data_IF_934896980873
#
_entry.id   IF_934896980873
#
_cell.length_a   1.000
_cell.length_b   1.000
_cell.length_c   1.000
_cell.angle_alpha   90.00
_cell.angle_beta   90.00
_cell.angle_gamma   90.00
#
_symmetry.space_group_name_H-M   'P 1'
#
loop_
_entity.id
_entity.type
_entity.pdbx_description
1 polymer ?
#
# COMPACT_ATOMS: atom_id res chain seq x y z
N UNK A 1 27.00 38.47 25.99
CA UNK A 1 25.25 37.57 25.98
C UNK A 1 24.93 38.15 24.48
N UNK A 2 24.90 37.31 23.90
CA UNK A 2 24.11 37.39 22.30
C UNK A 2 23.46 35.91 22.25
N UNK A 3 22.16 36.25 22.45
CA UNK A 3 21.05 35.12 22.10
C UNK A 3 20.66 35.18 20.30
N UNK A 4 21.66 33.93 20.20
CA UNK A 4 20.88 33.57 18.57
C UNK A 4 19.40 32.93 18.07
N UNK A 5 18.78 33.61 17.93
CA UNK A 5 17.31 33.49 17.37
C UNK A 5 17.05 32.38 16.15
N UNK A 6 17.05 30.96 16.75
CA UNK A 6 17.37 30.09 15.70
C UNK A 6 15.66 29.73 15.11
N UNK A 7 15.52 30.16 13.23
CA UNK A 7 14.93 30.18 12.64
C UNK A 7 14.91 29.13 12.23
N UNK A 8 13.45 27.98 12.59
CA UNK A 8 13.32 26.73 12.29
C UNK A 8 12.51 26.97 10.52
N UNK A 9 13.46 26.69 9.50
CA UNK A 9 12.34 26.13 8.76
C UNK A 9 11.96 25.22 8.53
N UNK A 10 10.36 25.40 8.50
CA UNK A 10 9.40 24.51 7.96
C UNK A 10 9.67 24.33 6.38
N UNK A 11 10.51 23.01 6.38
CA UNK A 11 10.08 22.65 5.36
C UNK A 11 9.03 21.96 4.99
N UNK A 12 8.10 22.15 3.63
CA UNK A 12 6.78 21.45 3.33
C UNK A 12 7.21 20.31 2.62
N UNK A 13 7.37 19.08 3.15
CA UNK A 13 7.36 18.04 2.65
C UNK A 13 6.20 17.70 1.11
N UNK A 14 6.63 17.74 -0.19
CA UNK A 14 5.82 17.61 -1.52
C UNK A 14 6.22 16.52 -2.16
N UNK A 15 6.13 15.66 -1.50
CA UNK A 15 5.21 13.95 -2.08
C UNK A 15 4.06 14.18 -2.34
N UNK A 16 3.30 13.69 -3.84
CA UNK A 16 4.56 12.55 -4.49
C UNK A 16 3.25 13.32 -5.97
N UNK A 17 3.78 12.43 -6.96
CA UNK A 17 3.13 11.41 -7.81
C UNK A 17 2.04 11.90 -8.51
N UNK A 18 2.66 12.72 -9.63
CA UNK A 18 1.76 12.44 -10.61
C UNK A 18 3.17 12.71 -11.92
N UNK A 19 3.67 12.16 -12.35
CA UNK A 19 4.79 11.79 -13.62
C UNK A 19 3.06 11.81 -14.71
N UNK A 20 2.42 12.69 -14.36
CA UNK A 20 1.50 12.61 -15.66
C UNK A 20 2.49 13.16 -17.12
N UNK A 21 2.94 12.28 -17.93
CA UNK A 21 3.53 12.23 -18.90
C UNK A 21 2.78 13.64 -19.93
N UNK A 22 3.44 14.56 -19.86
CA UNK A 22 2.52 15.93 -20.23
C UNK A 22 2.28 15.64 -21.77
N UNK A 23 1.73 15.64 -22.41
CA UNK A 23 0.98 14.86 -23.91
C UNK A 23 2.80 16.40 -24.76
N UNK A 24 3.13 15.03 -25.48
CA UNK A 24 4.19 16.23 -25.82
C UNK A 24 3.29 16.36 -27.26
N UNK A 25 2.59 17.54 -26.91
CA UNK A 25 1.66 18.24 -28.02
C UNK A 25 2.67 19.23 -28.57
N UNK A 26 3.56 18.63 -29.50
CA UNK A 26 4.62 19.04 -30.70
C UNK A 26 3.73 20.49 -31.32
N UNK A 27 2.96 21.38 -30.79
CA UNK A 27 2.54 22.15 -31.29
C UNK A 27 3.52 23.73 -31.06
N UNK A 28 4.75 23.56 -31.34
CA UNK A 28 5.88 24.25 -31.18
C UNK A 28 5.95 24.47 -32.69
N UNK A 29 5.50 25.94 -32.76
CA UNK A 29 5.83 26.94 -34.34
C UNK A 29 7.25 26.79 -34.55
N UNK A 30 7.68 25.97 -35.68
CA UNK A 30 9.04 26.02 -35.98
C UNK A 30 9.26 27.50 -36.37
N UNK A 31 10.24 27.82 -36.13
CA UNK A 31 11.23 29.88 -36.37
C UNK A 31 10.53 30.29 -37.62
N UNK A 32 10.56 29.55 -38.43
CA UNK A 32 9.65 30.26 -39.61
C UNK A 32 7.99 30.44 -39.60
N UNK A 33 7.48 29.90 -39.16
CA UNK A 33 5.98 29.54 -38.79
C UNK A 33 6.13 30.97 -37.60
N UNK A 34 6.54 30.94 -36.97
CA UNK A 34 6.78 32.58 -36.34
C UNK A 34 6.85 33.99 -37.02
N UNK A 35 8.01 33.56 -37.68
CA UNK A 35 8.41 34.78 -39.00
C UNK A 35 7.65 35.24 -39.75
N UNK A 36 6.65 34.24 -40.33
CA UNK A 36 5.70 34.53 -40.94
C UNK A 36 4.52 34.97 -40.48
N UNK A 37 4.15 34.40 -39.18
CA UNK A 37 2.62 34.71 -38.64
C UNK A 37 2.83 36.48 -38.27
N UNK A 38 4.57 36.37 -37.66
CA UNK A 38 4.61 38.39 -37.20
C UNK A 38 4.59 39.27 -38.77
N UNK A 39 5.03 38.34 -39.89
CA UNK A 39 5.22 38.98 -41.35
C UNK A 39 3.41 39.15 -41.56
N UNK A 40 2.79 38.47 -41.05
CA UNK A 40 1.30 38.69 -41.68
C UNK A 40 0.39 39.55 -40.91
N UNK A 41 0.89 39.28 -39.70
CA UNK A 41 0.39 40.23 -38.83
C UNK A 41 0.93 41.82 -39.61
N UNK A 42 2.06 42.06 -39.49
CA UNK A 42 2.16 43.31 -40.22
C UNK A 42 2.31 44.03 -41.52
N UNK A 43 1.40 42.92 -42.01
CA UNK A 43 1.01 43.14 -43.65
C UNK A 43 -0.71 43.41 -43.36
N UNK A 44 -1.17 42.75 -42.40
CA UNK A 44 -2.83 43.53 -41.92
C UNK A 44 -2.91 44.75 -41.45
N UNK A 45 -1.76 45.36 -40.66
CA UNK A 45 -1.62 46.30 -40.30
C UNK A 45 -1.03 47.45 -40.80
N UNK A 46 -0.56 46.95 -42.68
CA UNK A 46 0.49 48.09 -43.54
C UNK A 46 1.60 48.44 -43.00
N UNK A 47 2.33 48.04 -42.20
CA UNK A 47 3.62 48.34 -42.01
C UNK A 47 4.38 46.84 -41.89
N UNK A 48 5.17 47.06 -43.44
CA UNK A 48 6.32 46.04 -43.44
C UNK A 48 7.21 46.00 -42.79
N UNK A 49 7.75 44.91 -42.24
CA UNK A 49 8.19 45.27 -40.85
C UNK A 49 10.12 45.07 -41.72
N UNK A 50 10.95 46.35 -41.34
CA UNK A 50 12.40 46.46 -42.07
C UNK A 50 13.19 45.18 -41.56
N UNK A 51 14.44 45.23 -42.76
CA UNK A 51 15.43 44.28 -42.45
C UNK A 51 15.73 44.02 -41.21
N UNK A 52 15.95 45.38 -40.94
CA UNK A 52 16.79 45.31 -39.22
C UNK A 52 16.02 44.47 -38.54
N UNK A 53 14.39 44.93 -38.17
CA UNK A 53 13.62 44.68 -37.13
C UNK A 53 13.74 42.82 -37.32
N UNK A 54 13.90 42.46 -38.53
CA UNK A 54 13.39 41.06 -38.72
C UNK A 54 15.00 40.54 -38.42
N UNK A 55 16.09 41.17 -38.53
CA UNK A 55 17.26 40.44 -38.00
C UNK A 55 17.52 40.17 -36.26
N UNK A 56 16.96 41.92 -35.88
CA UNK A 56 17.33 41.65 -34.65
C UNK A 56 16.16 40.42 -34.14
N UNK A 57 14.84 40.31 -34.66
CA UNK A 57 14.11 39.08 -33.81
C UNK A 57 14.56 37.85 -34.16
N UNK A 58 15.43 37.44 -35.85
CA UNK A 58 15.98 36.18 -35.32
C UNK A 58 16.94 36.12 -34.98
N UNK A 59 18.02 36.81 -34.15
CA UNK A 59 18.62 36.51 -33.31
C UNK A 59 18.45 36.43 -32.20
N UNK A 60 16.80 37.12 -31.62
CA UNK A 60 16.38 36.99 -30.35
C UNK A 60 15.68 35.40 -30.23
N UNK A 61 14.94 35.01 -31.07
CA UNK A 61 14.89 33.55 -31.53
C UNK A 61 16.04 32.78 -31.11
N UNK A 62 16.96 32.94 -31.66
CA UNK A 62 18.34 31.88 -31.46
C UNK A 62 18.72 32.07 -30.13
N UNK A 63 18.67 33.30 -29.64
CA UNK A 63 19.11 33.14 -28.11
C UNK A 63 18.03 32.56 -27.43
N UNK A 64 16.73 32.91 -27.43
CA UNK A 64 15.96 31.86 -26.39
C UNK A 64 16.19 30.66 -26.59
N UNK A 65 15.87 29.75 -28.15
CA UNK A 65 15.99 28.44 -28.34
C UNK A 65 17.69 28.25 -27.15
N UNK A 66 18.70 29.01 -27.08
CA UNK A 66 19.80 28.65 -26.39
C UNK A 66 19.80 28.24 -24.78
N UNK A 67 19.01 29.39 -24.85
CA UNK A 67 18.63 29.55 -23.30
C UNK A 67 17.42 28.06 -22.84
N UNK A 68 16.71 27.61 -23.79
CA UNK A 68 15.60 26.86 -23.33
C UNK A 68 16.38 25.43 -23.27
N UNK A 69 17.66 25.16 -24.40
CA UNK A 69 18.20 24.21 -24.44
C UNK A 69 19.41 23.86 -23.33
N UNK A 70 19.67 25.46 -22.58
CA UNK A 70 20.94 25.13 -21.52
C UNK A 70 20.07 24.78 -20.28
N UNK A 71 18.53 25.03 -20.31
CA UNK A 71 17.70 25.13 -18.76
C UNK A 71 17.11 23.75 -18.91
N UNK A 72 16.86 22.71 -20.22
CA UNK A 72 16.68 21.63 -20.39
C UNK A 72 17.92 21.02 -20.09
N UNK A 73 19.21 21.08 -20.11
CA UNK A 73 20.36 20.12 -20.03
C UNK A 73 20.41 20.02 -18.33
N UNK A 74 20.21 21.67 -18.12
CA UNK A 74 20.70 21.87 -16.54
C UNK A 74 19.30 20.71 -15.60
N UNK A 75 18.29 21.27 -15.95
CA UNK A 75 17.05 20.29 -15.35
C UNK A 75 17.19 18.90 -15.28
N UNK A 76 17.99 18.30 -16.79
CA UNK A 76 18.03 16.54 -16.63
C UNK A 76 19.37 16.39 -16.08
N UNK A 77 20.54 17.13 -15.45
CA UNK A 77 21.12 16.72 -15.01
C UNK A 77 21.12 17.06 -13.47
N UNK A 78 20.26 17.91 -13.17
CA UNK A 78 19.86 18.05 -11.51
C UNK A 78 19.14 17.19 -11.46
N UNK A 79 18.18 16.30 -12.22
CA UNK A 79 17.44 15.59 -11.83
C UNK A 79 18.13 14.19 -11.64
N UNK A 80 19.16 13.92 -12.65
CA UNK A 80 20.53 12.84 -12.44
C UNK A 80 20.79 13.10 -11.40
N UNK A 81 21.16 13.93 -11.18
CA UNK A 81 22.14 14.10 -9.88
C UNK A 81 21.13 13.84 -8.56
N UNK A 82 20.31 14.24 -8.36
CA UNK A 82 18.90 14.03 -7.37
C UNK A 82 18.23 13.03 -7.29
N UNK A 83 18.19 12.07 -8.26
CA UNK A 83 18.10 10.56 -8.57
C UNK A 83 19.42 9.87 -7.68
N UNK A 84 20.45 10.02 -8.79
CA UNK A 84 21.20 8.98 -7.93
C UNK A 84 21.82 9.22 -6.57
N UNK A 85 21.70 10.52 -5.44
CA UNK A 85 21.60 10.52 -4.41
C UNK A 85 20.86 9.98 -3.51
N UNK A 86 19.20 9.94 -4.40
CA UNK A 86 18.04 9.13 -3.54
C UNK A 86 18.63 7.79 -3.28
N UNK A 87 19.25 6.84 -4.83
CA UNK A 87 19.75 5.74 -5.06
C UNK A 87 20.57 5.51 -3.76
N UNK A 88 21.72 6.43 -3.70
CA UNK A 88 22.51 6.02 -2.75
C UNK A 88 22.22 5.94 -1.17
N UNK A 89 21.36 7.22 -1.03
CA UNK A 89 21.28 6.90 0.18
C UNK A 89 20.29 5.84 0.84
N UNK A 90 19.28 5.14 -0.32
CA UNK A 90 18.51 4.01 -0.32
C UNK A 90 19.26 2.69 0.08
N UNK A 91 20.19 2.71 -0.64
CA UNK A 91 21.49 1.48 -0.42
C UNK A 91 21.91 1.59 0.87
N UNK A 92 22.61 2.89 1.15
CA UNK A 92 23.41 2.85 2.94
C UNK A 92 22.32 2.52 3.59
N UNK A 93 21.08 3.14 3.99
CA UNK A 93 19.72 2.66 4.76
C UNK A 93 19.73 1.28 4.58
N UNK A 94 19.97 0.40 3.34
CA UNK A 94 19.26 -0.87 3.62
C UNK A 94 20.42 -1.46 4.03
N UNK A 95 21.69 -1.19 3.75
CA UNK A 95 23.15 -2.18 4.28
C UNK A 95 23.33 -2.09 5.55
N UNK A 96 22.56 -0.83 6.55
CA UNK A 96 22.62 -0.77 7.75
C UNK A 96 21.58 -1.18 8.07
N UNK A 97 20.72 -1.51 7.43
CA UNK A 97 19.50 -2.71 8.22
C UNK A 97 19.88 -4.27 8.11
N UNK A 98 20.50 -4.34 7.23
CA UNK A 98 21.16 -5.81 6.58
C UNK A 98 22.58 -5.78 7.90
N UNK A 99 23.17 -4.98 7.99
CA UNK A 99 24.38 -5.47 9.53
C UNK A 99 23.70 -5.28 10.64
N UNK A 100 22.51 -4.57 10.95
CA UNK A 100 21.56 -4.87 12.34
C UNK A 100 21.00 -6.10 12.14
N UNK A 101 20.55 -6.56 11.63
CA UNK A 101 19.98 -7.71 11.38
C UNK A 101 20.79 -8.94 11.68
N UNK A 102 21.91 -9.20 10.64
CA UNK A 102 23.11 -10.25 10.35
C UNK A 102 23.90 -10.27 12.33
N UNK A 103 23.81 -8.72 13.15
CA UNK A 103 23.91 -8.78 14.08
C UNK A 103 22.93 -9.37 15.59
N UNK A 104 21.86 -9.29 14.92
CA UNK A 104 20.73 -9.81 15.98
C UNK A 104 20.87 -11.43 15.68
N UNK A 105 20.86 -12.28 14.83
CA UNK A 105 20.69 -13.09 14.31
C UNK A 105 22.17 -14.17 14.42
N UNK A 106 23.21 -13.25 14.79
CA UNK A 106 24.19 -13.87 15.61
C UNK A 106 24.59 -14.02 16.75
N UNK A 107 23.56 -13.08 17.97
CA UNK A 107 23.44 -12.86 19.23
C UNK A 107 22.10 -13.95 19.39
N UNK A 108 21.10 -14.27 18.68
CA UNK A 108 20.03 -15.30 19.25
C UNK A 108 20.77 -16.73 18.93
N UNK A 109 21.72 -16.98 18.31
CA UNK A 109 22.52 -18.24 17.97
C UNK A 109 23.30 -18.07 19.01
N UNK A 110 24.06 -17.40 19.55
CA UNK A 110 24.69 -17.44 20.67
C UNK A 110 23.58 -18.15 21.52
N UNK A 111 23.13 -16.84 22.29
CA UNK A 111 22.26 -17.69 23.17
C UNK A 111 21.42 -18.89 23.31
N UNK A 112 20.80 -19.52 21.87
CA UNK A 112 20.37 -20.99 21.65
C UNK A 112 21.48 -22.03 22.02
N UNK A 113 22.62 -21.48 21.72
CA UNK A 113 23.47 -22.30 21.39
C UNK A 113 24.18 -22.53 23.22
N UNK A 114 23.97 -21.65 24.17
CA UNK A 114 24.48 -21.19 25.60
C UNK A 114 23.44 -22.12 26.14
N UNK A 115 22.08 -22.18 25.78
CA UNK A 115 20.77 -22.86 26.29
C UNK A 115 20.63 -23.92 26.35
N UNK A 116 21.50 -24.47 24.95
CA UNK A 116 21.26 -26.01 24.70
C UNK A 116 22.67 -26.61 25.60
N UNK A 117 23.61 -25.93 26.13
CA UNK A 117 24.76 -26.32 26.90
C UNK A 117 24.45 -26.63 28.23
N UNK A 118 23.63 -25.51 28.37
CA UNK A 118 23.26 -25.58 30.10
C UNK A 118 21.74 -26.82 30.28
N UNK A 119 21.46 -27.00 29.29
CA UNK A 119 20.25 -27.56 29.36
C UNK A 119 21.29 -29.78 29.60
N UNK A 120 22.34 -29.77 28.47
CA UNK A 120 23.11 -30.79 28.51
C UNK A 120 23.80 -31.19 29.76
N UNK A 121 24.50 -30.01 30.88
CA UNK A 121 24.04 -30.37 31.85
C UNK A 121 23.87 -30.62 32.66
N UNK A 122 22.58 -30.44 32.65
CA UNK A 122 21.49 -31.34 33.91
C UNK A 122 20.90 -32.49 33.13
N UNK A 123 20.60 -32.82 32.44
CA UNK A 123 20.76 -33.88 32.03
C UNK A 123 21.44 -35.23 32.57
N UNK A 124 22.82 -34.95 32.06
CA UNK A 124 23.55 -35.80 32.96
C UNK A 124 23.63 -36.05 33.97
N UNK A 125 22.91 -35.41 35.14
CA UNK A 125 22.36 -35.61 36.63
C UNK A 125 21.37 -36.18 37.11
N UNK A 126 20.76 -36.98 35.74
CA UNK A 126 19.14 -37.24 35.82
C UNK A 126 19.25 -38.75 35.72
N UNK A 127 20.09 -39.09 34.88
CA UNK A 127 20.82 -40.52 34.33
C UNK A 127 20.58 -41.37 35.77
N UNK A 128 21.34 -40.73 36.88
CA UNK A 128 21.71 -41.46 38.13
C UNK A 128 20.49 -42.03 39.28
N UNK A 129 19.61 -41.08 38.62
CA UNK A 129 18.42 -41.32 39.65
C UNK A 129 17.11 -42.32 38.97
N UNK A 130 17.43 -42.88 38.09
CA UNK A 130 16.05 -43.43 37.12
C UNK A 130 16.07 -44.75 37.41
N UNK A 131 17.53 -45.29 37.68
CA UNK A 131 18.03 -46.98 38.01
C UNK A 131 17.02 -47.67 39.16
N UNK A 132 16.41 -46.75 40.09
CA UNK A 132 15.50 -47.31 41.04
C UNK A 132 14.33 -47.19 41.13
N UNK A 133 13.61 -46.94 40.01
CA UNK A 133 12.18 -46.93 39.68
C UNK A 133 11.61 -48.01 39.43
N UNK A 134 12.12 -49.42 38.76
CA UNK A 134 11.48 -50.49 37.30
C UNK A 134 10.80 -51.16 38.53
N UNK A 135 9.92 -51.11 39.23
CA UNK A 135 8.97 -52.19 39.63
C UNK A 135 7.39 -51.46 40.12
N UNK A 136 6.76 -51.59 38.73
CA UNK A 136 5.26 -52.25 38.90
C UNK A 136 4.56 -52.13 37.95
N UNK A 137 3.64 -52.96 37.15
CA UNK A 137 3.01 -52.82 35.97
C UNK A 137 1.87 -53.65 36.19
N UNK A 138 0.42 -52.03 36.07
CA UNK A 138 -0.85 -52.30 35.99
C UNK A 138 -1.54 -51.44 34.56
N UNK A 139 -1.54 -51.90 33.29
CA UNK A 139 -3.06 -52.58 32.95
C UNK A 139 -4.27 -51.26 33.52
N UNK A 140 -4.72 -50.57 32.17
CA UNK A 140 -6.18 -50.99 31.55
C UNK A 140 -6.53 -50.99 30.73
N UNK A 141 -7.16 -50.91 29.32
CA UNK A 141 -7.63 -50.67 28.52
C UNK A 141 -9.45 -49.58 28.42
N UNK A 142 -9.92 -48.57 27.25
CA UNK A 142 -10.95 -48.98 27.01
C UNK A 142 -10.98 -48.07 25.77
N UNK A 143 -11.58 -48.65 24.73
CA UNK A 143 -12.78 -48.86 23.34
C UNK A 143 -13.26 -47.11 23.62
N UNK A 144 -13.56 -47.07 22.24
CA UNK A 144 -14.80 -46.64 21.44
C UNK A 144 -16.15 -45.64 21.57
N UNK A 145 -16.36 -44.69 21.44
CA UNK A 145 -17.56 -45.04 20.15
C UNK A 145 -17.63 -43.78 19.64
N UNK A 146 -17.93 -44.76 18.14
CA UNK A 146 -17.86 -43.56 16.87
C UNK A 146 -20.02 -43.28 16.86
N UNK A 147 -20.43 -42.06 16.72
CA UNK A 147 -21.43 -42.55 15.31
C UNK A 147 -21.89 -40.94 14.75
N UNK A 148 -21.96 -41.37 13.62
CA UNK A 148 -22.92 -40.32 13.08
C UNK A 148 -24.25 -41.05 13.00
N UNK A 149 -25.29 -40.68 12.67
CA UNK A 149 -25.74 -40.87 11.29
C UNK A 149 -26.67 -39.55 10.47
N UNK A 150 -27.30 -39.67 9.44
CA UNK A 150 -27.21 -38.87 8.30
C UNK A 150 -29.10 -38.47 8.32
N UNK A 151 -29.33 -37.83 7.51
CA UNK A 151 -30.07 -37.31 6.42
C UNK A 151 -31.75 -37.30 6.46
N UNK A 152 -32.13 -36.19 6.22
CA UNK A 152 -33.34 -36.40 5.61
C UNK A 152 -34.22 -35.34 5.91
N UNK A 153 -34.41 -34.03 4.26
CA UNK A 153 -36.10 -33.96 3.78
C UNK A 153 -35.97 -32.19 3.41
N UNK A 154 -36.25 -32.22 2.23
CA UNK A 154 -37.33 -31.55 1.36
C UNK A 154 -38.54 -30.96 2.11
N UNK A 155 -38.83 -30.21 1.35
CA UNK A 155 -39.29 -28.97 0.34
C UNK A 155 -40.61 -28.18 0.16
N UNK A 156 -40.04 -26.89 0.04
CA UNK A 156 -41.34 -25.99 -0.47
C UNK A 156 -41.83 -25.43 0.60
N UNK A 157 -41.61 -23.96 0.80
CA UNK A 157 -42.74 -22.64 0.74
C UNK A 157 -42.22 -21.63 0.12
N UNK A 158 -42.29 -21.01 -0.81
CA UNK A 158 -41.40 -19.98 -1.93
C UNK A 158 -42.89 -19.25 -1.49
N UNK A 159 -42.41 -17.77 -1.75
CA UNK A 159 -42.73 -16.68 -1.35
C UNK A 159 -43.19 -15.95 -0.10
N UNK A 160 -42.79 -14.78 -0.32
CA UNK A 160 -42.74 -13.99 0.69
C UNK A 160 -42.01 -13.41 2.15
N UNK A 161 -40.56 -14.10 1.79
CA UNK A 161 -39.79 -13.68 3.02
C UNK A 161 -38.22 -13.21 2.38
N UNK A 162 -38.04 -12.63 1.38
CA UNK A 162 -36.77 -12.73 0.81
C UNK A 162 -35.91 -11.42 0.96
N UNK A 163 -36.49 -10.63 2.21
CA UNK A 163 -36.22 -9.50 2.58
C UNK A 163 -34.99 -9.26 3.74
N UNK A 164 -35.45 -10.15 4.90
CA UNK A 164 -34.73 -10.58 5.84
C UNK A 164 -33.57 -11.64 5.99
N UNK A 165 -33.07 -12.14 5.18
CA UNK A 165 -32.29 -13.18 5.41
C UNK A 165 -30.98 -13.07 4.37
N UNK A 166 -30.31 -12.32 4.80
CA UNK A 166 -29.31 -11.85 3.31
C UNK A 166 -27.98 -11.94 4.87
N UNK A 167 -27.47 -13.59 4.14
CA UNK A 167 -26.88 -14.49 5.20
C UNK A 167 -25.51 -13.92 5.55
N UNK A 168 -25.41 -14.30 6.70
CA UNK A 168 -23.96 -14.10 7.20
C UNK A 168 -22.50 -15.36 6.19
N UNK A 169 -22.85 -15.09 4.96
CA UNK A 169 -21.66 -16.04 3.85
C UNK A 169 -22.14 -15.03 3.16
N UNK A 170 -21.64 -13.58 2.60
CA UNK A 170 -21.83 -13.09 1.07
C UNK A 170 -19.96 -13.20 0.91
N UNK A 171 -19.99 -14.41 -0.24
CA UNK A 171 -18.73 -14.58 -0.88
C UNK A 171 -18.29 -13.33 -1.64
N UNK A 172 -16.85 -12.99 -1.30
CA UNK A 172 -16.46 -11.36 -1.84
C UNK A 172 -15.11 -12.09 -2.77
N UNK A 173 -15.18 -11.90 -4.10
CA UNK A 173 -14.89 -11.47 -4.75
C UNK A 173 -13.55 -11.09 -6.01
N UNK A 174 -12.74 -10.69 -6.31
CA UNK A 174 -12.56 -9.98 -7.42
C UNK A 174 -11.64 -8.60 -6.34
N UNK A 175 -12.29 -7.19 -6.56
CA UNK A 175 -11.70 -6.29 -6.06
C UNK A 175 -12.26 -5.71 -5.36
N UNK A 176 -12.15 -5.53 -3.84
CA UNK A 176 -12.73 -4.92 -2.45
C UNK A 176 -12.39 -4.07 -1.88
N UNK A 177 -12.99 -3.22 -1.44
CA UNK A 177 -12.51 -1.99 -0.97
C UNK A 177 -13.31 -1.77 0.37
N UNK A 178 -12.03 -1.93 1.66
CA UNK A 178 -12.27 -2.16 3.00
C UNK A 178 -12.45 -0.53 3.20
N UNK A 179 -13.27 0.12 4.05
CA UNK A 179 -13.09 1.42 4.43
C UNK A 179 -13.31 1.49 5.42
N UNK A 180 -12.20 2.05 6.24
CA UNK A 180 -11.75 2.35 7.71
C UNK A 180 -12.53 3.36 8.34
N UNK A 181 -13.33 3.74 9.43
CA UNK A 181 -13.97 4.45 9.80
C UNK A 181 -13.49 5.24 11.16
N UNK A 182 -13.50 6.91 11.05
CA UNK A 182 -13.01 7.63 11.89
C UNK A 182 -13.61 7.65 13.42
N UNK A 183 -12.96 7.88 14.34
CA UNK A 183 -11.74 7.26 14.40
C UNK A 183 -11.65 5.77 14.55
N UNK A 184 -9.90 5.24 14.37
CA UNK A 184 -9.69 4.27 14.55
C UNK A 184 -8.51 3.57 15.59
N UNK A 185 -8.67 2.98 16.13
CA UNK A 185 -7.29 2.39 16.86
C UNK A 185 -6.09 2.00 16.07
N UNK A 186 -4.93 2.56 16.31
CA UNK A 186 -3.83 2.12 15.36
C UNK A 186 -3.76 0.49 15.56
N UNK A 187 -3.57 -0.31 17.33
CA UNK A 187 -3.82 -1.44 16.92
C UNK A 187 -4.37 -2.79 16.00
N UNK A 188 -5.67 -1.54 16.16
CA UNK A 188 -6.60 -2.07 15.21
C UNK A 188 -6.67 -2.26 13.77
N UNK A 189 -5.85 -1.56 13.55
CA UNK A 189 -4.76 -1.12 11.92
C UNK A 189 -3.50 -2.09 11.29
N UNK A 190 -3.14 -2.33 12.64
CA UNK A 190 -1.82 -3.14 12.68
C UNK A 190 -2.60 -4.78 12.25
N UNK A 191 -3.71 -4.81 13.39
CA UNK A 191 -4.30 -6.25 13.35
C UNK A 191 -4.98 -6.84 11.64
N UNK A 192 -5.38 -5.80 11.15
CA UNK A 192 -5.75 -5.98 10.10
C UNK A 192 -4.41 -6.09 8.79
N UNK A 193 -3.57 -5.28 9.18
CA UNK A 193 -2.93 -5.09 8.31
C UNK A 193 -1.82 -5.99 7.95
N UNK A 194 -1.63 -6.77 9.39
CA UNK A 194 -0.79 -8.24 9.49
C UNK A 194 -1.96 -9.32 9.01
N UNK A 195 -3.40 -9.50 9.23
CA UNK A 195 -3.56 -10.20 8.45
C UNK A 195 -4.46 -10.29 7.09
N UNK A 196 -4.05 -9.39 6.85
CA UNK A 196 -3.93 -8.92 5.08
C UNK A 196 -2.51 -9.83 4.52
N UNK A 197 -1.84 -9.17 5.12
CA UNK A 197 -0.42 -9.36 4.68
C UNK A 197 -0.23 -11.49 4.74
N UNK A 198 -0.62 -11.73 5.99
CA UNK A 198 -0.33 -13.32 6.02
C UNK A 198 -1.04 -14.19 5.13
N UNK A 199 -2.23 -13.88 4.81
CA UNK A 199 -3.37 -14.56 4.13
C UNK A 199 -3.14 -14.30 2.31
N UNK A 200 -2.24 -15.34 2.08
CA UNK A 200 -2.10 -15.34 0.37
C UNK A 200 -2.60 -15.37 -0.76
N UNK A 201 -4.11 -15.48 -0.53
CA UNK A 201 -5.04 -15.35 -1.40
C UNK A 201 -6.06 -13.91 -1.51
N UNK A 202 -5.55 -12.93 -0.54
CA UNK A 202 -5.29 -11.77 -0.77
C UNK A 202 -4.30 -10.87 -1.04
N UNK A 203 -4.42 -10.51 -2.47
CA UNK A 203 -3.15 -9.37 -2.72
C UNK A 203 -3.14 -7.77 -1.92
N UNK A 204 -2.54 -7.10 -1.40
CA UNK A 204 -2.99 -5.84 -0.82
C UNK A 204 -2.74 -4.80 -2.47
N UNK A 205 -3.58 -3.94 -2.59
CA UNK A 205 -3.21 -3.21 -4.41
C UNK A 205 -2.70 -1.76 -3.59
N UNK A 206 -3.73 -1.40 -2.71
CA UNK A 206 -3.44 0.48 -2.54
C UNK A 206 -4.09 0.83 -0.84
N UNK A 207 -3.56 1.46 -0.42
CA UNK A 207 -4.16 2.16 0.53
C UNK A 207 -4.32 3.65 0.11
N UNK A 208 -5.20 4.47 0.57
CA UNK A 208 -5.52 5.81 0.26
C UNK A 208 -6.34 6.51 1.50
N UNK A 209 -6.48 8.07 1.38
CA UNK A 209 -7.27 8.28 3.13
C UNK A 209 -5.61 8.60 3.91
N UNK A 210 -6.65 8.78 4.86
CA UNK A 210 -5.62 9.27 6.51
C UNK A 210 -6.69 9.03 7.69
N UNK A 211 -5.68 8.21 8.43
CA UNK A 211 -6.32 7.45 9.70
C UNK A 211 -7.52 8.38 10.11
N UNK A 212 -6.96 9.57 10.07
CA UNK A 212 -7.76 10.55 10.78
C UNK A 212 -9.12 11.33 10.02
N UNK A 213 -9.46 10.89 8.64
CA UNK A 213 -10.28 11.31 7.75
C UNK A 213 -11.11 10.46 6.78
N UNK A 214 -10.63 8.85 7.48
CA UNK A 214 -11.23 7.98 7.00
C UNK A 214 -10.35 7.34 6.01
N UNK A 215 -10.02 6.28 5.96
CA UNK A 215 -8.66 5.53 5.00
C UNK A 215 -9.55 4.17 4.36
N UNK A 216 -8.59 3.92 3.58
CA UNK A 216 -9.64 2.95 2.11
C UNK A 216 -8.51 1.98 1.85
N UNK A 217 -8.57 0.75 2.49
CA UNK A 217 -7.76 -0.14 1.37
C UNK A 217 -8.40 -1.04 1.10
N UNK A 218 -7.94 -1.24 -0.80
CA UNK A 218 -8.11 -1.92 -1.44
C UNK A 218 -7.33 -3.01 -1.62
N UNK A 219 -7.82 -4.24 -2.07
CA UNK A 219 -7.49 -5.49 -1.76
C UNK A 219 -8.01 -6.42 -3.17
N UNK A 220 -7.47 -7.31 -3.65
CA UNK A 220 -7.80 -8.15 -4.59
C UNK A 220 -7.74 -9.38 -4.17
N UNK A 221 -9.14 -10.27 -4.37
CA UNK A 221 -9.23 -11.94 -3.74
C UNK A 221 -8.98 -12.86 -5.30
N UNK A 222 -8.26 -13.27 -4.90
CA UNK A 222 -7.97 -14.96 -5.84
C UNK A 222 -9.00 -15.55 -6.00
N UNK A 223 -9.53 -15.80 -4.92
CA UNK A 223 -10.54 -16.65 -4.54
C UNK A 223 -11.72 -16.18 -3.84
N UNK A 224 -13.02 -16.56 -4.37
CA UNK A 224 -14.33 -16.38 -2.95
C UNK A 224 -13.69 -16.70 -1.44
N UNK A 225 -13.93 -15.50 -1.04
CA UNK A 225 -13.68 -15.86 0.88
C UNK A 225 -14.89 -15.48 1.31
N UNK A 226 -15.28 -15.33 2.75
CA UNK A 226 -16.19 -15.08 3.22
C UNK A 226 -15.70 -13.66 3.86
N UNK A 227 -15.19 -12.67 3.70
CA UNK A 227 -14.64 -11.67 3.90
C UNK A 227 -15.20 -10.95 5.18
N UNK A 228 -16.25 -10.15 5.78
CA UNK A 228 -16.96 -10.04 6.34
C UNK A 228 -16.47 -11.20 7.71
N UNK A 229 -17.59 -12.02 7.57
CA UNK A 229 -16.95 -13.08 8.49
C UNK A 229 -15.68 -13.60 8.95
N UNK A 230 -15.06 -13.73 8.26
CA UNK A 230 -13.08 -13.50 8.87
C UNK A 230 -12.50 -12.50 9.51
N UNK A 231 -13.33 -11.52 9.03
CA UNK A 231 -12.49 -10.15 9.48
C UNK A 231 -13.09 -9.74 10.79
N UNK A 232 -15.11 -9.78 10.87
CA UNK A 232 -14.97 -10.34 12.35
C UNK A 232 -14.79 -11.11 13.34
N UNK A 233 -14.12 -12.25 13.09
CA UNK A 233 -13.30 -13.24 14.06
C UNK A 233 -12.28 -12.86 14.32
N UNK A 234 -11.55 -11.86 13.40
CA UNK A 234 -9.69 -11.57 13.50
C UNK A 234 -10.04 -10.55 13.96
N UNK A 235 -11.12 -9.69 14.26
CA UNK A 235 -11.16 -8.00 14.71
C UNK A 235 -12.54 -7.92 15.47
N UNK A 236 -12.14 -8.57 16.86
CA UNK A 236 -13.65 -8.70 17.57
C UNK A 236 -14.22 -7.24 18.28
N UNK A 237 -13.07 -6.34 18.36
CA UNK A 237 -12.99 -4.81 18.11
C UNK A 237 -13.31 -4.14 17.66
N UNK A 238 -13.63 -4.38 16.32
CA UNK A 238 -14.35 -3.84 15.06
C UNK A 238 -15.85 -3.90 14.71
N UNK A 239 -16.38 -3.16 14.03
CA UNK A 239 -17.77 -3.32 13.96
C UNK A 239 -17.92 -3.79 12.24
N UNK A 240 -17.57 -4.81 11.83
CA UNK A 240 -17.40 -5.16 10.19
C UNK A 240 -19.23 -5.16 9.30
N UNK A 241 -19.12 -4.50 8.12
CA UNK A 241 -20.66 -4.08 7.82
C UNK A 241 -20.67 -4.30 6.21
N UNK A 242 -20.82 -4.83 5.80
CA UNK A 242 -20.76 -4.81 3.92
C UNK A 242 -21.66 -3.65 3.52
N UNK A 243 -20.67 -2.95 2.68
CA UNK A 243 -21.61 -1.07 2.64
C UNK A 243 -22.52 -1.83 0.82
N UNK A 244 -23.34 -1.13 0.90
CA UNK A 244 -23.68 -1.31 -0.74
C UNK A 244 -22.97 -0.51 -1.64
N UNK A 245 -22.97 -0.51 -2.83
CA UNK A 245 -21.92 -0.28 -3.65
C UNK A 245 -22.86 1.44 -3.71
N UNK A 246 -21.78 2.42 -3.84
CA UNK A 246 -22.56 3.81 -4.25
C UNK A 246 -22.89 4.09 -5.41
N UNK A 247 -24.26 4.01 -6.02
CA UNK A 247 -24.82 4.34 -7.19
C UNK A 247 -24.03 5.55 -8.25
N UNK A 248 -23.05 6.41 -7.39
CA UNK A 248 -23.03 7.39 -7.42
C UNK A 248 -21.39 7.89 -9.12
N UNK A 249 -20.97 6.53 -9.53
CA UNK A 249 -19.70 6.75 -9.84
C UNK A 249 -19.65 5.78 -11.31
N UNK A 250 -21.16 5.64 -11.60
CA UNK A 250 -21.66 4.84 -12.89
C UNK A 250 -21.25 4.84 -14.20
N UNK A 251 -20.29 6.10 -14.25
CA UNK A 251 -20.25 6.47 -16.11
C UNK A 251 -18.97 5.77 -16.77
N UNK A 252 -18.13 4.41 -15.78
CA UNK A 252 -17.24 4.33 -16.49
C UNK A 252 -17.55 2.50 -15.84
N UNK A 253 -17.47 1.62 -17.40
CA UNK A 253 -18.38 0.67 -17.60
C UNK A 253 -17.61 -0.66 -16.64
N UNK A 254 -16.94 -0.63 -15.28
CA UNK A 254 -16.33 -1.48 -14.83
C UNK A 254 -17.72 -1.77 -13.60
N UNK A 255 -17.62 -3.38 -13.18
CA UNK A 255 -18.11 -3.64 -12.20
C UNK A 255 -17.67 -3.55 -10.70
N UNK A 256 -18.71 -2.52 -10.56
CA UNK A 256 -18.47 -1.96 -9.01
C UNK A 256 -17.88 -2.80 -8.08
N UNK A 257 -16.99 -1.95 -7.37
CA UNK A 257 -16.14 -2.28 -6.73
C UNK A 257 -17.00 -2.56 -5.26
N UNK A 258 -17.08 -3.79 -4.86
CA UNK A 258 -17.47 -4.16 -3.45
C UNK A 258 -16.72 -3.53 -2.29
N UNK A 259 -17.75 -2.65 -1.39
CA UNK A 259 -17.29 -2.08 -0.53
C UNK A 259 -17.25 -2.45 1.09
N UNK A 260 -16.41 -2.70 1.89
CA UNK A 260 -17.19 -2.96 3.19
C UNK A 260 -16.39 -2.42 4.38
N UNK A 261 -17.39 -1.67 5.14
CA UNK A 261 -16.93 -0.77 6.29
C UNK A 261 -15.98 -1.67 7.57
N UNK A 262 -15.41 -0.79 8.03
CA UNK A 262 -15.07 -1.83 9.22
C UNK A 262 -14.83 -0.14 10.36
N UNK A 263 -15.63 -0.14 11.45
CA UNK A 263 -15.84 0.62 12.45
C UNK A 263 -15.32 0.23 14.07
N UNK A 264 -14.55 1.38 14.38
CA UNK A 264 -14.87 0.80 15.83
C UNK A 264 -15.99 0.69 16.82
N UNK A 265 -16.08 -0.51 17.14
CA UNK A 265 -17.65 -0.78 18.18
C UNK A 265 -17.69 -0.12 19.44
N UNK A 266 -18.80 0.92 19.25
CA UNK A 266 -18.66 1.65 20.25
C UNK A 266 -19.38 0.69 21.43
N UNK A 267 -18.80 0.51 22.89
CA UNK A 267 -18.33 0.24 23.62
C UNK A 267 -19.27 0.76 24.82
#
# INVERSE_FOLDING_TARGET
MFKLLGQRHKTKEREEGAAEALPAGKDVLDEEQVVDLVSELSEEHGVSPSASVRSILKAAIRSADQIVESIKMRARAEAEEEAARIIAQAKKEAEEIRRGLATTVEKEAEDILSAAEEVAEKEEGVLTQLEKAAAEPVAEEKDFTEAAPEAGRDRQEEAELSALKRGKGSLYAGEVELALGVPMDPNLVAKLYNYLQMTPEIKFVRTSGSWNRGATITVTLDKPIPLVSVLSSKLPEAEVTPAPPEKGDLAKKGKGIRRINIALKES
#
